data_IF_766405783019
#
_entry.id   IF_766405783019
#
_cell.length_a   1.000
_cell.length_b   1.000
_cell.length_c   1.000
_cell.angle_alpha   90.00
_cell.angle_beta   90.00
_cell.angle_gamma   90.00
#
_symmetry.space_group_name_H-M   'P 1'
#
loop_
_entity.id
_entity.type
_entity.pdbx_description
1 polymer ?
#
# COMPACT_ATOMS: atom_id res chain seq x y z
N UNK A 1 -0.91 25.30 -24.23
CA UNK A 1 -0.55 25.44 -22.60
C UNK A 1 -1.65 25.66 -22.10
N UNK A 2 -1.85 24.82 -21.15
CA UNK A 2 -2.80 24.23 -19.87
C UNK A 2 -1.82 24.00 -19.04
N UNK A 3 -1.30 24.23 -18.35
CA UNK A 3 -0.55 23.35 -16.89
C UNK A 3 -0.93 24.60 -15.89
N UNK A 4 -1.12 25.62 -15.94
CA UNK A 4 -0.79 26.75 -14.81
C UNK A 4 -2.18 27.06 -14.30
N UNK A 5 -3.61 26.50 -14.94
CA UNK A 5 -4.86 26.35 -13.97
C UNK A 5 -4.95 25.44 -12.65
N UNK A 6 -4.28 24.15 -12.68
CA UNK A 6 -3.90 23.33 -11.83
C UNK A 6 -3.47 22.70 -10.30
N UNK A 7 -2.86 24.37 -10.41
CA UNK A 7 -1.90 24.82 -9.06
C UNK A 7 -2.91 25.57 -8.20
N UNK A 8 -3.81 26.42 -8.59
CA UNK A 8 -4.04 27.32 -8.05
C UNK A 8 -5.49 26.72 -7.10
N UNK A 9 -6.24 25.68 -7.45
CA UNK A 9 -7.26 25.03 -6.34
C UNK A 9 -6.74 24.15 -5.04
N UNK A 10 -5.39 23.52 -5.32
CA UNK A 10 -5.07 22.69 -4.30
C UNK A 10 -4.88 23.57 -2.98
N UNK A 11 -4.38 24.79 -3.13
CA UNK A 11 -3.61 25.59 -1.69
C UNK A 11 -4.89 26.17 -0.72
N UNK A 12 -6.36 26.42 -1.44
CA UNK A 12 -7.00 27.21 -0.32
C UNK A 12 -7.87 26.07 0.44
N UNK A 13 -7.67 25.14 0.73
CA UNK A 13 -7.87 24.04 1.14
C UNK A 13 -7.27 23.81 2.15
N UNK A 14 -5.77 24.09 2.53
CA UNK A 14 -5.16 23.63 3.54
C UNK A 14 -5.10 24.93 4.22
N UNK A 15 -5.74 25.78 4.34
CA UNK A 15 -6.12 27.03 5.64
C UNK A 15 -7.52 27.48 6.17
N UNK A 16 -7.84 26.47 6.45
CA UNK A 16 -9.02 26.68 7.49
C UNK A 16 -8.95 25.59 8.50
N UNK A 17 -8.46 26.31 10.00
CA UNK A 17 -8.99 26.41 11.32
C UNK A 17 -9.81 27.47 11.68
N UNK A 18 -10.43 27.13 12.75
CA UNK A 18 -11.19 27.82 13.68
C UNK A 18 -12.79 27.02 14.23
N UNK A 19 -12.10 26.66 15.02
CA UNK A 19 -13.41 26.42 16.67
C UNK A 19 -13.45 28.24 17.03
N UNK A 20 -14.32 28.61 17.37
CA UNK A 20 -15.30 28.04 18.41
C UNK A 20 -16.86 28.45 18.60
N UNK A 21 -17.52 27.78 19.58
CA UNK A 21 -18.82 28.59 19.91
C UNK A 21 -19.92 27.61 20.84
N UNK A 22 -20.15 27.68 21.89
CA UNK A 22 -21.30 26.86 22.06
C UNK A 22 -22.95 27.18 22.12
N UNK A 23 -24.25 26.55 22.34
CA UNK A 23 -24.79 26.70 23.35
C UNK A 23 -26.35 25.69 23.17
N UNK A 24 -26.29 24.85 23.95
CA UNK A 24 -27.74 24.21 24.83
C UNK A 24 -29.17 23.28 24.07
N UNK A 25 -29.36 22.44 24.56
CA UNK A 25 -30.78 21.98 24.84
C UNK A 25 -30.29 20.71 26.07
N UNK A 26 -31.21 20.83 26.90
CA UNK A 26 -31.27 19.86 27.88
C UNK A 26 -32.25 18.85 27.60
N UNK A 27 -32.62 17.97 28.95
CA UNK A 27 -32.64 16.11 28.67
C UNK A 27 -33.89 15.24 28.89
N UNK A 28 -33.47 14.22 28.70
CA UNK A 28 -34.11 12.68 29.69
C UNK A 28 -33.22 11.74 28.54
N UNK A 29 -33.31 10.23 29.24
CA UNK A 29 -34.12 9.99 30.15
C UNK A 29 -32.65 8.98 30.63
N UNK A 30 -32.63 8.76 31.44
CA UNK A 30 -31.31 7.84 32.40
C UNK A 30 -32.30 6.15 32.15
N UNK A 31 -30.92 5.51 31.31
CA UNK A 31 -30.73 4.28 31.28
C UNK A 31 -30.19 3.77 32.40
N UNK A 32 -30.32 2.41 33.21
CA UNK A 32 -30.26 2.21 34.19
C UNK A 32 -28.35 1.57 33.17
N UNK A 33 -27.35 1.66 34.33
CA UNK A 33 -26.05 1.09 34.08
C UNK A 33 -26.27 -0.27 34.00
N UNK A 34 -25.95 -1.17 33.44
CA UNK A 34 -25.58 -2.62 33.75
C UNK A 34 -24.45 -2.92 34.39
N UNK A 35 -24.71 -3.76 35.51
CA UNK A 35 -23.37 -4.08 36.29
C UNK A 35 -22.45 -4.29 36.11
N UNK A 36 -21.64 -3.93 36.42
CA UNK A 36 -19.88 -4.04 36.16
C UNK A 36 -19.62 -5.57 36.50
N UNK A 37 -19.16 -6.48 35.69
CA UNK A 37 -18.70 -7.89 35.62
C UNK A 37 -17.80 -8.13 37.00
N UNK A 38 -16.79 -8.52 37.41
CA UNK A 38 -16.07 -8.41 38.42
C UNK A 38 -14.62 -8.57 37.69
N UNK A 39 -13.45 -7.70 38.05
CA UNK A 39 -12.44 -7.77 37.83
C UNK A 39 -11.69 -8.61 37.62
N UNK A 40 -11.08 -9.62 36.74
CA UNK A 40 -9.70 -10.89 37.03
C UNK A 40 -8.62 -10.11 38.12
N UNK A 41 -8.96 -10.36 39.25
CA UNK A 41 -7.81 -10.18 39.67
C UNK A 41 -6.72 -10.66 39.51
N UNK A 42 -5.55 -10.00 38.94
CA UNK A 42 -4.52 -10.73 39.02
C UNK A 42 -3.63 -10.49 37.55
N UNK A 43 -3.30 -9.41 37.14
CA UNK A 43 -2.43 -8.68 35.74
C UNK A 43 -1.32 -7.68 36.36
N UNK A 44 -0.84 -7.80 35.72
CA UNK A 44 0.37 -6.23 36.13
C UNK A 44 0.11 -5.16 35.81
N UNK A 45 0.34 -4.37 36.16
CA UNK A 45 0.01 -3.02 36.12
C UNK A 45 0.62 -2.72 34.82
N UNK A 46 -0.03 -2.30 33.85
CA UNK A 46 0.34 -1.38 32.39
C UNK A 46 -0.29 -2.16 31.18
N UNK A 47 -1.31 -2.54 31.14
CA UNK A 47 -2.25 -3.01 30.26
C UNK A 47 -2.43 -1.42 29.03
N UNK A 48 -2.38 -2.12 27.91
CA UNK A 48 -2.36 -1.01 26.43
C UNK A 48 -4.09 -1.32 26.49
N UNK A 49 -4.62 -0.23 25.95
CA UNK A 49 -5.91 -0.57 25.61
C UNK A 49 -6.44 -1.20 24.55
N UNK A 50 -5.22 -1.68 23.55
CA UNK A 50 -5.84 -2.97 22.67
C UNK A 50 -5.76 -4.15 23.28
N UNK A 51 -4.66 -4.41 23.86
CA UNK A 51 -4.72 -5.96 25.22
C UNK A 51 -5.79 -5.96 25.91
N UNK A 52 -6.58 -4.97 26.53
CA UNK A 52 -7.82 -5.21 27.16
C UNK A 52 -8.71 -5.53 26.34
N UNK A 53 -8.88 -5.08 25.32
CA UNK A 53 -9.77 -5.61 24.49
C UNK A 53 -9.41 -7.22 23.84
N UNK A 54 -8.32 -7.57 23.67
CA UNK A 54 -8.29 -8.65 22.90
C UNK A 54 -8.65 -9.67 24.52
N UNK A 55 -8.24 -9.05 25.74
CA UNK A 55 -8.69 -10.08 26.80
C UNK A 55 -10.24 -10.46 26.95
N UNK A 56 -10.80 -8.93 26.73
CA UNK A 56 -12.13 -8.96 26.74
C UNK A 56 -13.22 -10.14 25.80
N UNK A 57 -12.61 -10.07 24.42
CA UNK A 57 -12.41 -10.86 23.09
C UNK A 57 -12.23 -12.56 23.57
N UNK A 58 -10.96 -12.54 23.89
CA UNK A 58 -10.65 -14.31 24.29
C UNK A 58 -11.85 -14.42 25.52
N UNK A 59 -12.55 -13.60 26.44
CA UNK A 59 -12.98 -14.00 27.42
C UNK A 59 -14.74 -14.08 27.07
N UNK A 60 -14.78 -13.92 26.31
CA UNK A 60 -16.32 -13.59 25.49
C UNK A 60 -16.49 -15.04 24.66
N UNK A 61 -14.91 -15.22 23.93
CA UNK A 61 -15.08 -16.45 23.15
C UNK A 61 -15.25 -17.62 24.04
N UNK A 62 -14.34 -17.60 25.38
CA UNK A 62 -14.56 -18.75 26.55
C UNK A 62 -15.74 -18.21 27.31
N UNK A 63 -16.57 -17.78 27.01
CA UNK A 63 -17.84 -17.30 27.56
C UNK A 63 -18.70 -19.01 27.47
N UNK A 64 -18.78 -19.90 28.47
CA UNK A 64 -19.35 -21.20 27.57
C UNK A 64 -20.92 -21.04 28.66
N UNK A 65 -21.59 -21.64 28.99
CA UNK A 65 -23.12 -22.75 29.11
C UNK A 65 -23.24 -22.49 30.80
N UNK A 66 -22.39 -22.10 31.31
CA UNK A 66 -21.92 -22.33 33.23
C UNK A 66 -21.64 -23.82 33.19
N UNK A 67 -21.77 -24.66 32.38
CA UNK A 67 -21.66 -26.35 32.37
C UNK A 67 -20.27 -26.98 32.08
N UNK A 68 -19.39 -25.75 31.65
CA UNK A 68 -18.43 -26.40 30.81
C UNK A 68 -16.82 -25.88 31.54
N UNK A 69 -15.27 -26.68 31.09
CA UNK A 69 -14.54 -26.91 31.58
C UNK A 69 -14.50 -25.20 32.20
N UNK A 70 -14.66 -23.87 31.27
CA UNK A 70 -14.90 -22.46 32.06
C UNK A 70 -14.96 -22.41 33.56
N UNK A 71 -16.18 -22.79 33.50
CA UNK A 71 -16.93 -22.57 34.57
C UNK A 71 -16.32 -23.63 35.73
N UNK A 72 -15.94 -24.63 35.71
CA UNK A 72 -14.94 -25.65 36.62
C UNK A 72 -13.57 -24.78 36.69
N UNK A 73 -13.04 -24.35 35.85
CA UNK A 73 -12.09 -23.28 35.91
C UNK A 73 -12.03 -22.51 37.52
N UNK A 74 -13.40 -21.45 37.10
CA UNK A 74 -13.20 -20.69 38.13
C UNK A 74 -13.95 -20.90 39.53
N UNK A 75 -14.60 -22.52 39.52
CA UNK A 75 -14.55 -22.64 40.76
C UNK A 75 -13.51 -23.48 41.51
N UNK A 76 -12.62 -24.28 40.55
CA UNK A 76 -10.81 -24.30 41.16
C UNK A 76 -10.62 -23.06 41.46
N UNK A 77 -10.44 -21.64 40.92
CA UNK A 77 -10.29 -20.75 41.33
C UNK A 77 -10.41 -20.17 42.48
N UNK A 78 -11.61 -20.18 42.99
CA UNK A 78 -12.07 -19.41 43.62
C UNK A 78 -12.28 -20.40 45.11
N UNK A 79 -11.77 -21.89 44.59
CA UNK A 79 -11.29 -22.70 46.20
C UNK A 79 -10.13 -22.52 46.39
N UNK A 80 -8.85 -21.84 45.33
CA UNK A 80 -7.51 -21.95 45.18
C UNK A 80 -7.70 -20.80 46.00
N UNK A 81 -8.25 -19.80 45.94
CA UNK A 81 -8.14 -18.43 46.67
C UNK A 81 -8.83 -18.51 48.14
N UNK A 82 -9.86 -19.76 48.61
CA UNK A 82 -9.59 -19.83 50.28
C UNK A 82 -8.66 -20.69 50.10
N UNK A 83 -7.77 -20.54 49.68
CA UNK A 83 -6.37 -21.86 50.30
C UNK A 83 -6.43 -23.28 50.26
N UNK A 84 -7.26 -24.23 49.60
CA UNK A 84 -7.21 -25.11 49.10
C UNK A 84 -5.74 -25.35 48.01
N UNK A 85 -5.30 -26.69 48.12
CA UNK A 85 -4.26 -26.55 46.83
C UNK A 85 -3.91 -27.87 46.56
N UNK A 86 -3.03 -28.37 45.22
CA UNK A 86 -2.79 -29.90 45.66
C UNK A 86 -3.88 -30.29 44.84
N UNK A 87 -3.85 -31.95 44.53
CA UNK A 87 -5.04 -32.91 44.05
C UNK A 87 -6.09 -32.59 44.93
N UNK A 88 -6.22 -32.51 46.74
CA UNK A 88 -7.51 -32.36 46.86
C UNK A 88 -8.04 -30.77 46.77
N UNK A 89 -7.84 -29.81 45.88
CA UNK A 89 -8.62 -28.67 45.63
C UNK A 89 -9.03 -29.39 44.13
N UNK A 90 -8.58 -29.98 43.20
CA UNK A 90 -9.39 -30.36 42.17
C UNK A 90 -10.49 -31.49 42.21
N UNK A 91 -10.18 -32.18 43.17
CA UNK A 91 -11.16 -33.52 43.79
C UNK A 91 -12.29 -32.74 44.21
N UNK A 92 -12.22 -31.76 44.92
CA UNK A 92 -12.81 -31.27 45.65
C UNK A 92 -13.56 -30.07 44.82
N UNK A 93 -13.06 -29.70 43.62
CA UNK A 93 -13.80 -28.81 43.19
C UNK A 93 -14.75 -29.61 41.31
N UNK A 94 -14.16 -31.08 41.86
CA UNK A 94 -14.75 -31.61 40.62
C UNK A 94 -16.31 -32.16 41.34
N UNK A 95 -15.90 -32.45 42.16
CA UNK A 95 -17.15 -32.96 43.19
C UNK A 95 -18.28 -31.98 43.42
N UNK A 96 -17.80 -30.77 43.80
CA UNK A 96 -18.29 -29.87 43.84
C UNK A 96 -19.45 -29.53 42.64
N UNK A 97 -18.50 -29.46 41.62
CA UNK A 97 -18.88 -28.51 39.94
C UNK A 97 -20.10 -29.55 39.70
N UNK A 98 -19.54 -31.26 39.53
CA UNK A 98 -20.53 -32.63 39.21
C UNK A 98 -21.64 -32.22 40.18
N UNK A 99 -22.04 -31.73 41.80
CA UNK A 99 -22.66 -32.26 42.22
C UNK A 99 -23.86 -30.84 42.14
N UNK A 100 -23.35 -29.72 41.43
CA UNK A 100 -23.95 -28.77 40.52
C UNK A 100 -25.04 -28.44 39.29
N UNK A 101 -23.58 -29.29 38.61
CA UNK A 101 -24.33 -29.51 37.08
C UNK A 101 -24.80 -30.70 36.70
N UNK A 102 -24.22 -31.98 37.18
CA UNK A 102 -24.61 -33.05 37.14
C UNK A 102 -23.64 -33.92 35.93
N UNK A 103 -22.87 -33.03 36.00
CA UNK A 103 -21.66 -33.55 34.51
C UNK A 103 -20.52 -34.64 34.90
N UNK A 104 -20.37 -35.55 34.01
CA UNK A 104 -19.61 -36.50 34.30
C UNK A 104 -17.61 -36.18 34.16
N UNK A 105 -17.12 -36.37 34.19
CA UNK A 105 -15.24 -36.41 34.07
C UNK A 105 -15.38 -36.04 32.54
N UNK A 106 -15.83 -37.57 31.96
CA UNK A 106 -15.62 -37.24 30.29
C UNK A 106 -16.34 -36.07 29.15
N UNK A 107 -17.58 -35.58 29.96
CA UNK A 107 -18.20 -34.50 29.53
C UNK A 107 -17.12 -33.19 29.67
N UNK A 108 -17.24 -33.04 30.99
CA UNK A 108 -15.84 -31.62 31.52
C UNK A 108 -14.89 -31.86 30.43
N UNK A 109 -14.47 -33.11 30.34
CA UNK A 109 -12.63 -32.96 29.38
C UNK A 109 -13.02 -32.88 27.76
N UNK A 110 -14.06 -33.74 27.09
CA UNK A 110 -15.00 -32.83 25.90
C UNK A 110 -15.06 -31.18 25.84
N UNK A 111 -15.75 -30.59 26.84
CA UNK A 111 -15.48 -29.45 26.64
C UNK A 111 -14.86 -28.61 26.47
N UNK A 112 -13.40 -29.34 27.42
CA UNK A 112 -12.07 -28.62 27.57
C UNK A 112 -11.61 -28.42 25.93
N UNK A 113 -11.66 -29.62 25.93
CA UNK A 113 -11.34 -29.89 24.00
C UNK A 113 -12.12 -28.82 23.29
N UNK A 114 -13.22 -28.92 22.99
CA UNK A 114 -14.04 -27.89 22.60
C UNK A 114 -13.75 -26.32 22.60
N UNK A 115 -13.30 -25.84 23.52
CA UNK A 115 -12.58 -24.30 24.11
C UNK A 115 -11.37 -24.54 23.28
N UNK A 116 -10.40 -25.33 23.52
CA UNK A 116 -9.37 -25.36 23.12
C UNK A 116 -9.50 -25.49 21.50
N UNK A 117 -10.20 -26.12 20.60
CA UNK A 117 -10.59 -25.58 19.42
C UNK A 117 -11.15 -24.20 18.98
N UNK A 118 -11.99 -24.06 19.54
CA UNK A 118 -12.62 -22.80 19.50
C UNK A 118 -11.57 -21.50 19.57
N UNK A 119 -10.85 -21.60 20.39
CA UNK A 119 -9.31 -20.69 20.84
C UNK A 119 -8.55 -20.69 19.65
N UNK A 120 -8.47 -21.96 18.65
CA UNK A 120 -7.43 -22.19 17.85
C UNK A 120 -7.64 -21.84 16.15
N UNK A 121 -9.36 -21.78 16.77
CA UNK A 121 -10.12 -21.50 15.27
C UNK A 121 -10.33 -19.53 15.36
N UNK A 122 -10.18 -18.86 16.53
CA UNK A 122 -10.29 -18.00 16.94
C UNK A 122 -9.09 -17.10 16.45
N UNK A 123 -8.01 -18.05 16.71
CA UNK A 123 -6.51 -17.39 16.39
C UNK A 123 -6.71 -17.19 15.46
N UNK A 124 -6.70 -18.72 14.55
CA UNK A 124 -6.33 -18.47 12.86
C UNK A 124 -7.33 -17.22 12.40
N UNK A 125 -8.33 -16.93 12.82
CA UNK A 125 -9.49 -15.95 11.97
C UNK A 125 -8.86 -14.84 12.21
N UNK A 126 -7.93 -14.56 13.30
CA UNK A 126 -7.34 -13.14 14.06
C UNK A 126 -6.45 -12.94 13.15
N UNK A 127 -5.44 -14.02 12.37
CA UNK A 127 -4.76 -14.39 11.85
C UNK A 127 -4.67 -13.61 10.97
N UNK A 128 -5.71 -14.13 9.78
CA UNK A 128 -6.03 -14.02 8.44
C UNK A 128 -6.32 -12.55 8.47
N UNK A 129 -7.47 -12.10 9.15
CA UNK A 129 -7.97 -10.67 9.37
C UNK A 129 -6.80 -9.75 9.10
N UNK A 130 -5.89 -10.21 10.05
CA UNK A 130 -4.28 -9.18 10.09
C UNK A 130 -3.64 -9.31 8.53
N UNK A 131 -3.30 -10.78 8.05
CA UNK A 131 -2.82 -11.08 7.21
C UNK A 131 -3.83 -9.85 5.69
N UNK A 132 -4.71 -9.97 5.76
CA UNK A 132 -5.84 -9.31 5.21
C UNK A 132 -5.49 -7.22 4.90
N UNK A 133 -5.17 -6.85 6.37
CA UNK A 133 -5.20 -5.88 6.87
C UNK A 133 -3.77 -5.01 5.93
N UNK A 134 -2.82 -6.35 6.69
CA UNK A 134 -1.52 -5.64 6.52
C UNK A 134 -0.98 -6.17 4.31
N UNK A 135 -1.96 -6.51 3.82
CA UNK A 135 -2.29 -6.56 2.32
C UNK A 135 -1.08 -7.86 2.09
N UNK A 136 -0.75 -8.46 2.81
CA UNK A 136 -0.16 -10.16 2.61
C UNK A 136 -0.56 -11.02 1.79
N UNK A 137 -2.04 -11.08 1.87
CA UNK A 137 -2.92 -11.99 1.20
C UNK A 137 -3.54 -11.23 0.37
N UNK A 138 -4.04 -11.70 -0.87
CA UNK A 138 -4.87 -11.44 -1.84
C UNK A 138 -6.54 -11.58 -1.19
N UNK A 139 -7.13 -10.67 -0.97
CA UNK A 139 -8.58 -10.98 -0.30
C UNK A 139 -9.25 -11.78 -1.61
N UNK A 140 -10.04 -13.02 -0.79
CA UNK A 140 -10.62 -14.16 -1.57
C UNK A 140 -12.12 -13.02 -1.91
N UNK A 141 -12.40 -12.24 -1.91
CA UNK A 141 -13.24 -10.90 -2.07
C UNK A 141 -13.20 -9.90 -1.64
N UNK A 142 -12.95 -8.77 -2.14
CA UNK A 142 -12.60 -7.49 -1.89
C UNK A 142 -11.56 -6.47 -3.21
N UNK A 143 -11.89 -5.43 -2.89
CA UNK A 143 -11.06 -4.65 -3.25
C UNK A 143 -9.52 -5.25 -3.53
N UNK A 144 -8.21 -4.73 -4.12
CA UNK A 144 -6.45 -5.02 -3.76
C UNK A 144 -6.28 -4.05 -2.72
N UNK A 145 -5.90 -4.44 -1.46
CA UNK A 145 -5.31 -3.94 -0.59
C UNK A 145 -4.19 -2.93 -1.05
N UNK A 146 -4.51 -1.74 -0.23
CA UNK A 146 -3.41 -0.60 -0.81
C UNK A 146 -2.27 -0.58 -1.10
N UNK A 147 -1.67 -1.93 -0.24
CA UNK A 147 -0.49 -2.00 -0.85
C UNK A 147 0.11 -3.05 -1.61
N UNK A 148 -1.07 -3.53 -2.40
CA UNK A 148 -1.17 -4.54 -3.72
C UNK A 148 -1.57 -3.24 -4.75
N UNK A 149 -2.15 -2.26 -4.40
CA UNK A 149 -2.60 -1.45 -5.69
C UNK A 149 -1.03 -0.64 -6.12
N UNK A 150 -0.24 -0.13 -4.50
CA UNK A 150 1.12 0.60 -4.29
C UNK A 150 1.89 -0.56 -5.65
N UNK A 151 1.65 -1.77 -5.16
CA UNK A 151 3.03 -2.97 -6.02
C UNK A 151 2.69 -2.82 -7.43
N UNK A 152 1.62 -2.80 -7.56
CA UNK A 152 1.09 -3.08 -9.13
C UNK A 152 1.27 -1.12 -10.12
N UNK A 153 1.11 -0.26 -9.03
CA UNK A 153 1.53 1.06 -9.65
C UNK A 153 3.18 1.42 -9.53
N UNK A 154 4.02 0.84 -9.41
CA UNK A 154 5.33 0.29 -8.94
C UNK A 154 5.66 -0.29 -9.94
N UNK A 155 5.14 -1.46 -10.66
CA UNK A 155 5.41 -2.06 -11.46
C UNK A 155 5.28 -1.32 -12.91
N UNK A 156 4.12 -0.65 -12.89
CA UNK A 156 3.83 -0.18 -14.07
C UNK A 156 4.90 1.34 -14.24
N UNK A 157 4.80 2.30 -13.39
CA UNK A 157 6.10 3.20 -13.33
C UNK A 157 6.90 2.67 -14.20
N UNK A 158 7.62 1.56 -13.51
CA UNK A 158 8.77 0.79 -14.01
C UNK A 158 8.91 0.55 -15.24
N UNK A 159 7.84 0.28 -15.78
CA UNK A 159 7.65 -0.44 -16.72
C UNK A 159 7.42 0.98 -18.01
N UNK A 160 7.23 1.95 -17.82
CA UNK A 160 7.25 3.40 -18.16
C UNK A 160 8.21 3.82 -18.22
N UNK A 161 9.39 3.99 -17.32
CA UNK A 161 10.91 4.43 -17.24
C UNK A 161 11.41 3.60 -18.08
N UNK A 162 11.85 2.16 -18.58
CA UNK A 162 11.51 1.30 -18.97
C UNK A 162 11.65 1.90 -20.62
N UNK A 163 10.41 1.63 -21.27
CA UNK A 163 10.09 2.13 -22.26
C UNK A 163 10.71 3.66 -22.58
N UNK A 164 10.26 4.66 -21.94
CA UNK A 164 10.99 5.90 -21.86
C UNK A 164 12.56 5.89 -21.93
N UNK A 165 13.26 5.13 -21.46
CA UNK A 165 14.49 5.02 -21.86
C UNK A 165 14.61 3.88 -23.14
N UNK A 166 13.60 3.45 -24.05
CA UNK A 166 14.08 2.94 -25.14
C UNK A 166 13.42 3.98 -26.21
N UNK A 167 12.81 4.68 -26.18
CA UNK A 167 12.15 5.90 -26.89
C UNK A 167 13.46 6.88 -26.99
N UNK A 168 14.37 7.06 -25.93
CA UNK A 168 15.24 8.46 -26.07
C UNK A 168 16.57 7.69 -26.73
N UNK A 169 16.51 6.37 -26.85
CA UNK A 169 17.62 6.06 -27.14
C UNK A 169 17.34 5.67 -28.81
N UNK A 170 16.33 4.91 -28.95
CA UNK A 170 16.31 5.72 -31.01
C UNK A 170 16.07 7.10 -30.84
N UNK A 171 15.78 8.16 -30.28
CA UNK A 171 15.61 9.49 -30.57
C UNK A 171 17.00 10.02 -31.09
N UNK A 172 18.18 9.41 -29.70
CA UNK A 172 19.59 9.85 -30.21
C UNK A 172 19.98 9.21 -31.01
N UNK A 173 19.66 7.82 -31.45
CA UNK A 173 20.30 7.58 -32.60
C UNK A 173 19.93 8.39 -33.98
N UNK A 174 18.16 8.15 -33.95
CA UNK A 174 17.77 9.62 -35.45
C UNK A 174 18.41 10.65 -35.24
N UNK A 175 18.71 11.31 -33.85
CA UNK A 175 19.50 12.46 -34.35
C UNK A 175 20.47 12.73 -35.07
N UNK A 176 21.58 11.40 -34.19
CA UNK A 176 23.29 11.10 -35.09
C UNK A 176 22.99 10.83 -36.22
N UNK A 177 22.30 9.66 -36.72
CA UNK A 177 22.14 9.85 -38.25
C UNK A 177 21.70 11.15 -38.99
N UNK A 178 20.21 11.89 -38.62
CA UNK A 178 20.10 13.23 -38.89
C UNK A 178 21.49 14.22 -39.11
N UNK A 179 22.40 14.25 -38.26
CA UNK A 179 23.17 15.09 -38.24
C UNK A 179 24.52 14.16 -38.84
N UNK A 180 24.45 13.43 -39.18
CA UNK A 180 25.62 12.88 -40.44
C UNK A 180 25.41 12.83 -41.81
N UNK A 181 23.69 12.85 -41.72
CA UNK A 181 23.05 13.28 -43.36
C UNK A 181 23.30 15.05 -43.56
N UNK A 182 23.30 15.52 -42.33
CA UNK A 182 23.28 17.25 -42.70
C UNK A 182 24.97 17.15 -42.65
N UNK A 183 25.89 16.49 -42.26
CA UNK A 183 27.44 16.98 -42.47
C UNK A 183 27.51 16.06 -44.27
N UNK A 184 27.44 15.20 -44.88
CA UNK A 184 27.24 14.80 -45.60
C UNK A 184 26.70 15.87 -47.22
N UNK A 185 25.40 16.06 -46.63
CA UNK A 185 24.75 17.26 -47.46
C UNK A 185 25.64 18.33 -47.64
N UNK A 186 26.06 18.74 -46.42
CA UNK A 186 26.89 20.03 -46.40
C UNK A 186 27.80 20.03 -47.38
N UNK A 187 28.78 19.04 -47.27
CA UNK A 187 29.80 18.89 -48.28
C UNK A 187 29.80 18.77 -49.34
N UNK A 188 28.37 17.84 -49.84
CA UNK A 188 27.98 17.78 -51.25
C UNK A 188 27.69 19.46 -52.31
N UNK A 189 26.70 20.21 -50.86
CA UNK A 189 26.55 21.78 -51.62
C UNK A 189 27.54 22.49 -51.93
N UNK A 190 28.68 22.28 -50.72
CA UNK A 190 30.09 22.75 -50.91
C UNK A 190 31.00 22.36 -51.77
N UNK A 191 30.89 20.89 -52.46
CA UNK A 191 31.95 20.80 -53.67
C UNK A 191 31.00 21.05 -54.77
N UNK A 192 29.20 21.63 -54.66
CA UNK A 192 28.89 21.85 -55.87
C UNK A 192 29.19 23.26 -56.25
N UNK A 193 28.98 24.11 -55.27
CA UNK A 193 28.87 25.31 -55.35
C UNK A 193 30.66 25.79 -56.08
N UNK A 194 31.39 24.87 -55.35
CA UNK A 194 32.98 24.95 -55.93
C UNK A 194 33.04 24.85 -57.23
N UNK A 195 32.79 23.94 -57.86
CA UNK A 195 31.90 23.01 -59.36
C UNK A 195 31.76 24.68 -59.95
N UNK A 196 31.08 25.01 -59.49
CA UNK A 196 29.71 26.04 -60.63
C UNK A 196 30.88 27.08 -60.34
N UNK A 197 31.59 27.54 -59.41
CA UNK A 197 32.63 28.59 -59.47
C UNK A 197 33.72 28.22 -60.42
N UNK A 198 34.31 27.24 -60.65
CA UNK A 198 35.03 27.10 -61.15
C UNK A 198 34.64 26.70 -63.05
N UNK A 199 33.45 25.93 -63.33
CA UNK A 199 33.02 26.15 -64.35
C UNK A 199 32.66 27.68 -64.61
N UNK A 200 32.09 28.45 -63.89
CA UNK A 200 32.11 30.01 -64.32
C UNK A 200 33.20 30.81 -64.65
N UNK A 201 34.08 30.84 -63.77
CA UNK A 201 35.46 30.82 -64.34
C UNK A 201 35.70 31.09 -65.55
N UNK A 202 36.00 29.42 -65.72
CA UNK A 202 36.23 29.01 -67.09
C UNK A 202 35.50 29.61 -68.06
N UNK A 203 34.71 29.38 -67.98
CA UNK A 203 33.34 30.16 -69.13
C UNK A 203 33.31 31.89 -69.39
N UNK A 204 34.11 32.04 -68.47
CA UNK A 204 34.06 33.63 -68.35
C UNK A 204 35.52 34.46 -69.84
N UNK A 205 36.56 33.42 -68.49
CA UNK A 205 37.61 32.96 -69.27
C UNK A 205 37.39 33.09 -71.04
N UNK A 206 37.19 31.69 -71.36
CA UNK A 206 36.55 31.78 -72.38
C UNK A 206 36.19 33.16 -73.38
N UNK A 207 34.83 33.59 -72.81
CA UNK A 207 34.44 34.41 -73.30
C UNK A 207 35.33 35.64 -73.97
N UNK A 208 36.09 35.85 -73.00
CA UNK A 208 37.00 36.90 -72.98
C UNK A 208 38.36 36.87 -74.01
N UNK A 209 38.86 35.49 -74.03
CA UNK A 209 39.60 35.04 -74.83
C UNK A 209 38.84 35.03 -76.42
N UNK A 210 37.63 34.66 -76.55
CA UNK A 210 37.07 35.05 -78.17
C UNK A 210 36.71 36.54 -78.39
N UNK A 211 36.33 37.61 -77.49
CA UNK A 211 36.44 38.81 -77.58
C UNK A 211 37.69 39.65 -78.28
N UNK A 212 38.90 38.84 -77.57
CA UNK A 212 39.93 39.33 -78.04
C UNK A 212 40.29 39.07 -79.49
N UNK A 213 40.39 37.70 -79.68
CA UNK A 213 40.59 36.91 -80.94
C UNK A 213 39.78 37.92 -81.68
N UNK A 214 38.28 37.84 -81.54
CA UNK A 214 37.49 38.52 -82.41
C UNK A 214 37.72 40.27 -82.77
N UNK A 215 38.23 40.89 -81.76
CA UNK A 215 38.57 42.70 -82.25
C UNK A 215 39.58 42.19 -83.01
N UNK A 216 41.02 41.73 -82.10
CA UNK A 216 42.53 41.72 -83.24
C UNK A 216 42.30 41.11 -84.93
N UNK A 217 41.24 40.39 -84.80
CA UNK A 217 40.71 39.95 -86.15
C UNK A 217 39.98 40.84 -87.03
N UNK A 218 39.12 41.57 -86.69
CA UNK A 218 38.11 42.36 -87.24
C UNK A 218 38.78 44.13 -87.30
N UNK A 219 39.52 44.25 -86.54
CA UNK A 219 40.65 45.90 -86.63
C UNK A 219 41.83 45.83 -87.36
N UNK A 220 42.42 44.53 -87.44
CA UNK A 220 43.71 44.34 -88.38
C UNK A 220 42.99 44.49 -89.80
N UNK A 221 42.01 44.22 -90.56
CA UNK A 221 41.43 44.35 -91.68
C UNK A 221 40.86 45.66 -91.65
#
# INVERSE_FOLDING_TARGET
MPIFDSLTKGVKDFFLEEEPGATSAAPASARPPAAPAPPLAGLPAGMTQPEQRHLDHIAQVLAGDGRDFGAFTKMVKSLAASGLSGPLLYQTAFNAFAAVTGQDLHSLLASADELSQKLTDDRARVQERHREKMGDTVPLQGPPSALARLREQETRLQAEVTALGQQLADKTQQLQEAQQQLQQESAKAQSALASYELAHAAAVAELAAHQQATKTFLLNH
#
